data_IF_133391107253
#
_entry.id   IF_133391107253
#
_cell.length_a   1.000
_cell.length_b   1.000
_cell.length_c   1.000
_cell.angle_alpha   90.00
_cell.angle_beta   90.00
_cell.angle_gamma   90.00
#
_symmetry.space_group_name_H-M   'P 1'
#
loop_
_entity.id
_entity.type
_entity.pdbx_description
1 polymer ?
#
# COMPACT_ATOMS: atom_id res chain seq x y z
N UNK A 1 -6.41 24.67 2.33
CA UNK A 1 -4.66 23.88 2.49
C UNK A 1 -4.68 22.72 1.10
N UNK A 2 -3.40 23.41 0.45
CA UNK A 2 -3.30 22.93 -0.58
C UNK A 2 -2.35 21.25 -0.29
N UNK A 3 -2.45 20.10 -0.93
CA UNK A 3 -2.13 18.66 -1.23
C UNK A 3 -0.39 18.63 -0.81
N UNK A 4 0.58 19.84 -1.13
CA UNK A 4 1.51 19.69 -0.85
C UNK A 4 2.20 19.96 0.44
N UNK A 5 1.11 21.63 0.92
CA UNK A 5 0.91 22.51 2.69
C UNK A 5 0.72 21.08 3.33
N UNK A 6 -0.19 20.55 2.87
CA UNK A 6 -0.72 19.48 4.26
C UNK A 6 0.15 18.26 4.54
N UNK A 7 0.98 17.74 3.27
CA UNK A 7 1.93 16.87 2.95
C UNK A 7 3.32 17.38 3.66
N UNK A 8 3.53 18.63 4.02
CA UNK A 8 4.64 18.98 4.46
C UNK A 8 4.47 19.29 6.21
N UNK A 9 3.58 19.60 6.52
CA UNK A 9 3.16 19.72 7.48
C UNK A 9 2.78 18.48 8.78
N UNK A 10 2.06 17.59 8.01
CA UNK A 10 1.89 16.20 8.62
C UNK A 10 2.55 15.34 8.54
N UNK A 11 3.80 15.67 7.30
CA UNK A 11 5.18 14.73 7.42
C UNK A 11 6.12 15.42 8.46
N UNK A 12 6.33 16.55 8.99
CA UNK A 12 7.04 16.73 9.58
C UNK A 12 6.60 16.69 11.42
N UNK A 13 5.11 16.65 11.76
CA UNK A 13 4.68 15.84 12.79
C UNK A 13 4.71 14.92 12.99
N UNK A 14 5.02 13.86 12.10
CA UNK A 14 5.69 12.32 11.87
C UNK A 14 6.82 12.08 12.12
N UNK A 15 7.47 13.50 11.43
CA UNK A 15 9.19 12.56 11.39
C UNK A 15 9.28 11.86 10.15
N UNK A 16 8.59 12.59 9.17
CA UNK A 16 8.78 11.54 7.69
C UNK A 16 9.42 12.68 6.92
N UNK A 17 10.38 12.32 6.33
CA UNK A 17 10.91 12.94 5.49
C UNK A 17 11.15 12.72 3.81
N UNK A 18 10.63 13.94 2.98
CA UNK A 18 9.93 13.21 1.60
C UNK A 18 11.51 14.06 0.98
N UNK A 19 11.78 12.65 -0.33
CA UNK A 19 12.49 13.54 -1.71
C UNK A 19 11.40 14.20 -2.62
N UNK A 20 12.26 15.10 -3.40
CA UNK A 20 11.59 16.04 -4.37
C UNK A 20 10.04 15.30 -5.50
N UNK A 21 11.36 14.37 -5.42
CA UNK A 21 10.31 12.98 -6.60
C UNK A 21 9.78 12.21 -6.09
N UNK A 22 9.48 12.01 -4.23
CA UNK A 22 7.91 11.29 -3.81
C UNK A 22 6.92 12.21 -3.85
N UNK A 23 7.41 13.46 -3.14
CA UNK A 23 6.28 14.29 -3.22
C UNK A 23 5.72 14.59 -4.35
N UNK A 24 6.20 14.96 -5.40
CA UNK A 24 5.42 14.89 -6.81
C UNK A 24 4.35 13.33 -7.30
N UNK A 25 5.42 11.99 -6.87
CA UNK A 25 4.34 11.02 -7.35
C UNK A 25 2.82 10.64 -6.42
N UNK A 26 3.50 11.16 -5.28
CA UNK A 26 2.24 11.71 -4.17
C UNK A 26 1.30 11.95 -4.02
N UNK A 27 1.40 13.55 -4.64
CA UNK A 27 0.82 14.08 -5.24
C UNK A 27 -0.36 13.81 -6.62
N UNK A 28 0.42 13.51 -7.32
CA UNK A 28 0.08 12.69 -8.28
C UNK A 28 -0.69 11.61 -8.57
N UNK A 29 -0.33 10.70 -7.74
CA UNK A 29 -1.37 9.77 -7.09
C UNK A 29 -2.79 9.91 -6.45
N UNK A 30 -2.50 10.90 -6.05
CA UNK A 30 -3.99 12.04 -5.71
C UNK A 30 -4.65 12.21 -6.38
N UNK A 31 -4.42 13.02 -7.36
CA UNK A 31 -5.27 13.25 -8.76
C UNK A 31 -5.28 12.59 -9.73
N UNK A 32 -4.95 11.51 -9.76
CA UNK A 32 -5.29 9.98 -10.23
C UNK A 32 -6.41 9.36 -9.89
N UNK A 33 -5.92 9.37 -8.20
CA UNK A 33 -7.27 8.25 -7.33
C UNK A 33 -8.97 9.59 -7.85
N UNK A 34 -8.31 10.49 -7.16
CA UNK A 34 -9.80 11.13 -7.44
C UNK A 34 -10.74 11.49 -8.50
N UNK A 35 -9.78 11.66 -9.78
CA UNK A 35 -10.16 11.20 -10.88
C UNK A 35 -11.21 10.21 -11.15
N UNK A 36 -10.02 9.38 -10.82
CA UNK A 36 -10.73 7.97 -10.82
C UNK A 36 -11.79 7.65 -10.24
N UNK A 37 -11.59 8.04 -9.11
CA UNK A 37 -12.96 8.04 -7.73
C UNK A 37 -14.48 8.38 -8.31
N UNK A 38 -14.56 8.99 -9.17
CA UNK A 38 -15.56 9.77 -9.69
C UNK A 38 -16.44 8.51 -10.65
N UNK A 39 -16.18 7.48 -11.13
CA UNK A 39 -16.84 6.58 -11.68
C UNK A 39 -16.46 5.12 -11.03
N UNK A 40 -15.36 5.35 -10.27
CA UNK A 40 -15.30 3.57 -9.41
C UNK A 40 -15.17 3.52 -7.76
N UNK A 41 -15.99 4.92 -7.50
CA UNK A 41 -15.81 4.74 -5.62
C UNK A 41 -14.86 4.20 -5.12
N UNK A 42 -13.72 4.46 -5.44
CA UNK A 42 -12.23 3.88 -5.06
C UNK A 42 -12.28 4.61 -3.37
N UNK A 43 -12.69 5.40 -2.85
CA UNK A 43 -12.56 6.01 -1.70
C UNK A 43 -13.75 7.34 -0.68
N UNK A 44 -13.62 7.09 -0.09
CA UNK A 44 -14.89 8.53 0.68
C UNK A 44 -14.10 9.52 0.71
N UNK A 45 -12.71 9.63 0.82
CA UNK A 45 -11.88 10.57 0.92
C UNK A 45 -11.54 11.22 -0.37
N UNK A 46 -11.60 12.31 -0.40
CA UNK A 46 -11.21 13.12 -1.82
C UNK A 46 -10.84 14.71 -1.24
N UNK A 47 -10.95 15.34 0.07
CA UNK A 47 -10.32 16.24 0.56
C UNK A 47 -8.97 16.02 0.52
N UNK A 48 -7.68 17.17 0.13
CA UNK A 48 -6.12 17.16 0.46
C UNK A 48 -5.74 17.10 1.66
N UNK A 49 -5.99 17.37 2.58
CA UNK A 49 -5.55 17.44 4.20
C UNK A 49 -5.91 16.25 4.50
N UNK A 50 -7.51 15.58 4.66
CA UNK A 50 -7.58 14.49 4.92
C UNK A 50 -6.81 12.79 4.37
N UNK A 51 -6.90 13.14 2.91
CA UNK A 51 -6.61 11.92 1.83
C UNK A 51 -4.56 11.86 2.52
N UNK A 52 -4.11 13.44 2.68
CA UNK A 52 -2.77 13.22 3.42
C UNK A 52 -2.52 12.69 4.99
N UNK A 53 -3.51 13.28 5.64
CA UNK A 53 -3.68 12.45 6.73
C UNK A 53 -3.64 10.76 6.95
N UNK A 54 -4.96 10.63 6.41
CA UNK A 54 -5.55 9.54 6.61
C UNK A 54 -5.39 8.27 5.92
N UNK A 55 -4.47 9.01 4.61
CA UNK A 55 -4.22 7.65 3.18
C UNK A 55 -2.69 7.55 3.07
N UNK A 56 -1.97 8.69 3.40
CA UNK A 56 -0.43 8.77 2.95
C UNK A 56 0.15 8.78 4.76
N UNK A 57 -0.25 9.93 5.37
CA UNK A 57 0.75 9.43 6.84
C UNK A 57 0.21 7.90 7.22
N UNK A 58 -0.82 7.98 7.36
CA UNK A 58 -1.53 6.16 7.89
C UNK A 58 -0.87 4.92 7.34
N UNK A 59 -0.73 4.96 5.54
CA UNK A 59 -0.07 3.89 5.57
C UNK A 59 1.25 3.56 5.93
N UNK A 60 2.37 5.06 5.76
CA UNK A 60 4.04 4.54 6.03
C UNK A 60 3.76 4.77 7.70
N UNK A 61 3.08 5.02 8.64
CA UNK A 61 2.97 4.62 9.70
C UNK A 61 3.33 3.00 10.36
N UNK A 62 3.12 2.44 9.74
CA UNK A 62 3.25 0.87 9.82
C UNK A 62 5.06 0.61 9.48
N UNK A 63 5.61 1.40 8.51
CA UNK A 63 7.19 0.94 8.00
C UNK A 63 7.80 1.36 9.31
N UNK A 64 8.35 0.32 9.58
CA UNK A 64 9.32 -0.13 10.82
C UNK A 64 10.34 -0.63 10.59
N UNK A 65 11.42 -0.17 10.22
CA UNK A 65 13.12 -0.51 9.39
C UNK A 65 13.56 -1.57 10.20
N UNK A 66 12.91 -2.19 11.57
CA UNK A 66 13.05 -3.60 12.11
C UNK A 66 12.58 -4.06 11.68
N UNK A 67 11.50 -4.56 10.74
CA UNK A 67 10.53 -5.17 10.06
C UNK A 67 10.68 -5.21 8.31
N UNK A 68 11.19 -3.73 7.90
CA UNK A 68 10.92 -3.53 6.84
C UNK A 68 12.31 -3.73 6.06
N UNK A 69 12.82 -4.83 6.43
CA UNK A 69 14.49 -4.88 5.69
C UNK A 69 14.43 -4.21 4.22
N UNK A 70 16.11 -3.89 3.69
CA UNK A 70 16.22 -3.37 2.62
C UNK A 70 15.93 -4.56 1.66
N UNK A 71 15.39 -4.37 0.27
CA UNK A 71 14.73 -5.39 -0.95
C UNK A 71 13.78 -5.86 -0.03
N UNK A 72 12.84 -6.21 1.10
CA UNK A 72 12.20 -7.41 1.41
C UNK A 72 11.12 -7.09 0.41
N UNK A 73 10.63 -8.30 0.33
CA UNK A 73 9.08 -8.75 0.14
C UNK A 73 8.07 -8.45 0.35
N UNK A 74 7.22 -7.63 -0.01
CA UNK A 74 5.64 -7.32 0.22
C UNK A 74 4.66 -7.58 -0.28
N UNK A 75 3.69 -8.16 0.00
CA UNK A 75 2.43 -8.41 -0.35
C UNK A 75 1.55 -7.56 0.12
N UNK A 76 0.69 -6.35 -0.29
CA UNK A 76 -0.32 -6.26 0.28
C UNK A 76 -1.96 -6.52 -0.39
N UNK A 77 -2.54 -7.14 0.82
CA UNK A 77 -3.61 -7.83 0.49
C UNK A 77 -4.83 -7.24 0.91
N UNK A 78 -5.81 -7.29 -0.46
CA UNK A 78 -6.63 -6.53 -0.37
C UNK A 78 -6.41 -5.07 -0.85
N UNK A 79 -5.70 -4.61 -1.58
CA UNK A 79 -4.87 -3.45 -1.77
C UNK A 79 -5.94 -2.20 -2.04
N UNK A 80 -7.23 -2.56 -2.50
CA UNK A 80 -8.17 -1.67 -2.93
C UNK A 80 -7.76 -0.64 -3.88
N UNK A 81 -7.77 0.69 -3.46
CA UNK A 81 -7.25 2.10 -4.19
C UNK A 81 -5.46 2.21 -4.03
N UNK A 82 -5.01 1.00 -3.46
CA UNK A 82 -3.77 1.18 -3.13
C UNK A 82 -3.21 1.07 -2.18
N UNK A 83 -3.51 1.13 -0.97
CA UNK A 83 -3.44 1.59 0.13
C UNK A 83 -3.55 0.05 1.36
N UNK A 84 -2.30 0.11 2.09
CA UNK A 84 -1.03 1.21 1.79
C UNK A 84 0.17 0.99 1.16
N UNK A 85 -0.16 0.12 -0.14
CA UNK A 85 0.75 -0.27 -0.71
C UNK A 85 1.78 0.85 -1.95
N UNK A 86 0.79 1.68 -2.52
CA UNK A 86 1.26 2.84 -3.09
C UNK A 86 2.41 4.01 -2.57
N UNK A 87 1.55 4.35 -1.26
CA UNK A 87 2.16 5.06 -0.53
C UNK A 87 3.94 4.26 0.13
N UNK A 88 3.50 3.32 0.59
CA UNK A 88 4.72 2.50 0.93
C UNK A 88 5.66 2.25 -0.02
N UNK A 89 5.47 2.43 -1.40
CA UNK A 89 6.12 1.88 -2.74
C UNK A 89 6.87 2.98 -2.79
N UNK A 90 6.29 4.11 -2.68
CA UNK A 90 7.17 5.52 -3.46
C UNK A 90 7.97 6.60 -2.08
N UNK A 91 7.37 5.75 -0.51
CA UNK A 91 8.05 6.12 0.48
C UNK A 91 9.59 5.08 0.49
N UNK A 92 9.70 3.84 0.04
CA UNK A 92 10.61 2.59 0.33
C UNK A 92 10.83 2.15 -1.17
N UNK A 93 11.49 3.09 -2.08
CA UNK A 93 11.23 2.59 -3.41
C UNK A 93 12.43 0.74 -3.83
N UNK A 94 12.84 0.62 -2.36
CA UNK A 94 13.78 -0.74 -2.53
C UNK A 94 12.72 -1.85 -2.31
N UNK A 95 11.58 -1.63 -1.49
CA UNK A 95 11.04 -2.96 -1.67
C UNK A 95 10.18 -3.43 -2.54
N UNK A 96 10.21 -4.79 -3.02
CA UNK A 96 9.63 -5.35 -3.62
C UNK A 96 8.03 -5.58 -3.43
N UNK A 97 7.18 -4.94 -4.25
CA UNK A 97 5.86 -4.78 -3.51
C UNK A 97 4.64 -5.65 -4.42
N UNK A 98 4.12 -6.46 -4.14
CA UNK A 98 2.64 -6.99 -4.95
C UNK A 98 1.29 -6.85 -4.27
N UNK A 99 0.79 -6.08 -5.40
CA UNK A 99 -0.41 -5.53 -4.82
C UNK A 99 -1.27 -6.39 -5.05
N UNK A 100 -2.14 -7.03 -4.32
CA UNK A 100 -3.47 -8.05 -4.49
C UNK A 100 -4.72 -7.49 -4.22
N UNK A 101 -5.62 -7.85 -5.44
CA UNK A 101 -7.00 -7.22 -4.50
C UNK A 101 -7.50 -8.31 -5.91
N UNK A 102 -9.19 -9.07 -5.46
CA UNK A 102 -9.91 -9.67 -5.86
C UNK A 102 -10.90 -9.01 -7.00
N UNK A 103 -10.75 -7.91 -7.01
CA UNK A 103 -11.26 -6.76 -8.22
C UNK A 103 -10.43 -6.21 -9.56
N UNK A 104 -10.54 -7.22 -10.45
CA UNK A 104 -9.71 -6.53 -11.64
C UNK A 104 -9.48 -5.16 -11.99
N UNK A 105 -10.88 -4.30 -11.94
CA UNK A 105 -11.10 -3.12 -11.99
C UNK A 105 -9.95 -2.51 -11.35
N UNK A 106 -9.61 -2.64 -9.83
CA UNK A 106 -8.82 -1.68 -8.95
C UNK A 106 -7.75 -1.88 -9.48
N UNK A 107 -6.99 -3.27 -9.93
CA UNK A 107 -5.92 -3.44 -10.52
C UNK A 107 -5.08 -2.82 -11.79
N UNK A 108 -6.35 -2.54 -12.34
CA UNK A 108 -6.31 -2.01 -13.62
C UNK A 108 -5.98 -0.36 -13.69
N UNK A 109 -6.95 0.28 -12.75
CA UNK A 109 -6.45 1.55 -12.18
C UNK A 109 -5.02 1.60 -11.42
N UNK A 110 -4.42 0.64 -10.59
CA UNK A 110 -2.93 0.57 -9.86
C UNK A 110 -1.96 0.18 -10.94
N UNK A 111 -2.49 -0.30 -12.18
CA UNK A 111 -1.47 -0.46 -13.16
C UNK A 111 -0.77 0.65 -13.83
N UNK A 112 -1.92 1.63 -14.25
CA UNK A 112 -2.32 2.73 -15.12
C UNK A 112 -1.43 3.87 -13.75
N UNK A 113 -1.36 3.65 -12.23
CA UNK A 113 -0.84 4.54 -11.51
C UNK A 113 0.81 3.69 -11.59
N UNK A 114 1.26 2.84 -11.35
CA UNK A 114 2.55 2.19 -11.55
C UNK A 114 2.97 2.49 -12.72
N UNK A 115 2.40 2.34 -13.53
CA UNK A 115 3.50 3.19 -15.13
C UNK A 115 3.42 4.60 -15.13
N UNK A 116 2.61 5.20 -15.06
CA UNK A 116 2.93 6.46 -14.66
C UNK A 116 3.51 7.23 -13.58
N UNK A 117 3.65 6.67 -12.36
CA UNK A 117 4.63 6.76 -11.22
C UNK A 117 6.14 6.21 -11.53
N UNK A 118 6.22 5.34 -12.86
CA UNK A 118 7.20 4.79 -12.67
C UNK A 118 8.07 3.49 -11.51
N UNK A 119 6.95 3.11 -10.65
CA UNK A 119 7.03 2.37 -10.05
C UNK A 119 7.61 0.96 -10.45
N UNK A 120 8.83 1.06 -10.63
CA UNK A 120 9.42 -0.59 -11.25
C UNK A 120 9.72 -1.66 -10.00
N UNK A 121 9.44 -1.38 -9.18
CA UNK A 121 9.78 -2.92 -8.24
C UNK A 121 8.28 -3.06 -7.62
N UNK A 122 6.87 -2.59 -8.23
CA UNK A 122 5.45 -2.89 -8.22
C UNK A 122 5.13 -3.75 -9.06
N UNK A 123 4.00 -4.74 -8.59
CA UNK A 123 3.59 -5.25 -9.61
C UNK A 123 1.93 -5.72 -9.25
N UNK A 124 1.19 -6.27 -10.19
CA UNK A 124 0.02 -6.46 -9.62
C UNK A 124 -0.22 -7.93 -9.74
N UNK A 125 -1.31 -8.07 -8.49
CA UNK A 125 -2.10 -9.93 -8.80
C UNK A 125 -3.39 -10.07 -8.26
N UNK A 126 -4.13 -10.66 -9.44
CA UNK A 126 -5.62 -10.62 -8.95
C UNK A 126 -5.91 -12.16 -8.93
N UNK A 127 -6.65 -11.98 -7.70
CA UNK A 127 -7.13 -13.57 -7.52
C UNK A 127 -7.64 -13.16 -5.64
N UNK A 128 -8.37 -14.22 -5.47
CA UNK A 128 -8.94 -14.36 -4.13
C UNK A 128 -7.76 -14.66 -3.28
N UNK A 129 -7.63 -14.29 -2.14
CA UNK A 129 -6.50 -14.75 -1.04
C UNK A 129 -6.43 -16.15 -0.47
N UNK A 130 -7.70 -17.01 -0.49
CA UNK A 130 -7.98 -18.58 -0.07
C UNK A 130 -7.63 -18.88 -1.58
N UNK A 131 -7.50 -19.01 -2.94
CA UNK A 131 -7.26 -19.70 -3.76
C UNK A 131 -5.70 -19.77 -4.04
N UNK A 132 -4.74 -18.01 -3.79
CA UNK A 132 -4.03 -18.10 -3.96
C UNK A 132 -3.07 -17.83 -3.39
N UNK A 133 -3.31 -18.09 -2.25
CA UNK A 133 -2.34 -18.21 -0.72
C UNK A 133 -1.81 -20.01 -1.19
N UNK A 134 -2.63 -20.43 -1.98
CA UNK A 134 -2.09 -22.81 -2.08
C UNK A 134 -1.01 -22.18 -3.03
N UNK A 135 -1.00 -21.21 -4.22
CA UNK A 135 -0.45 -21.93 -5.00
C UNK A 135 1.42 -21.55 -4.14
N UNK A 136 1.86 -22.08 -5.02
CA UNK A 136 3.56 -22.31 -4.84
C UNK A 136 4.37 -21.43 -4.81
N UNK A 137 3.94 -20.27 -6.03
CA UNK A 137 4.16 -19.04 -6.22
C UNK A 137 3.92 -17.58 -5.11
N UNK A 138 3.28 -18.10 -4.59
CA UNK A 138 2.86 -17.08 -3.66
C UNK A 138 2.99 -17.66 -1.94
N UNK A 139 2.44 -18.94 -2.15
CA UNK A 139 2.90 -19.58 -0.61
C UNK A 139 3.98 -18.80 0.28
N UNK A 140 4.20 -19.00 1.57
CA UNK A 140 5.45 -18.72 2.19
C UNK A 140 6.62 -17.71 1.27
N UNK A 141 6.25 -16.64 0.41
CA UNK A 141 7.20 -15.93 -0.61
C UNK A 141 7.61 -14.90 0.11
N UNK A 142 6.55 -13.92 0.74
CA UNK A 142 6.73 -12.93 1.37
C UNK A 142 7.43 -12.49 2.49
N UNK A 143 8.47 -11.40 2.77
CA UNK A 143 8.75 -11.41 4.05
C UNK A 143 7.67 -10.14 5.23
N UNK A 144 7.23 -9.53 4.07
CA UNK A 144 5.81 -9.11 4.87
C UNK A 144 4.55 -8.76 4.39
N UNK A 145 3.72 -9.37 5.29
CA UNK A 145 1.84 -8.66 4.20
C UNK A 145 1.36 -7.38 5.09
N UNK A 146 1.13 -6.60 4.52
CA UNK A 146 0.11 -5.13 4.70
C UNK A 146 -1.64 -5.58 4.42
N UNK A 147 -1.94 -5.04 4.97
CA UNK A 147 -3.92 -4.89 4.73
C UNK A 147 -4.13 -4.06 5.51
N UNK A 148 -5.14 -3.21 4.95
CA UNK A 148 -6.28 -2.29 5.44
C UNK A 148 -7.80 -2.45 5.57
N UNK A 149 -8.87 -2.44 6.23
CA UNK A 149 -9.77 -2.37 6.36
C UNK A 149 -10.51 -3.33 5.43
N UNK A 150 -9.52 -4.92 5.11
CA UNK A 150 -10.34 -5.77 4.45
C UNK A 150 -11.18 -7.03 5.29
N UNK A 151 -11.27 -6.71 6.87
CA UNK A 151 -11.82 -7.74 7.14
C UNK A 151 -11.09 -7.71 8.96
N UNK A 152 -11.72 -8.25 9.96
CA UNK A 152 -11.32 -8.68 11.37
C UNK A 152 -10.21 -9.26 11.48
N UNK A 153 -9.64 -8.59 12.15
CA UNK A 153 -8.58 -9.09 12.32
C UNK A 153 -8.15 -10.76 12.56
N UNK A 154 -8.65 -11.55 13.03
CA UNK A 154 -8.79 -12.90 12.87
C UNK A 154 -9.03 -13.81 11.31
N UNK A 155 -9.73 -12.78 10.45
CA UNK A 155 -9.67 -13.59 8.97
C UNK A 155 -8.53 -12.53 8.46
N UNK A 156 -8.33 -11.60 8.60
CA UNK A 156 -7.06 -11.03 7.73
C UNK A 156 -6.02 -11.87 8.17
N UNK A 157 -5.40 -12.53 9.74
CA UNK A 157 -4.29 -13.35 9.94
C UNK A 157 -4.39 -14.09 9.11
N UNK A 158 -6.12 -15.24 8.51
CA UNK A 158 -6.27 -16.47 8.10
C UNK A 158 -6.02 -16.35 6.65
N UNK A 159 -5.84 -14.80 5.90
CA UNK A 159 -5.99 -14.35 4.12
C UNK A 159 -4.35 -13.84 4.20
N UNK A 160 -3.56 -13.49 5.37
CA UNK A 160 -2.08 -12.78 5.19
C UNK A 160 -1.17 -13.84 5.44
N UNK A 161 -1.44 -14.88 6.94
CA UNK A 161 -0.20 -15.51 6.66
C UNK A 161 0.07 -16.37 6.41
N UNK A 162 -0.40 -17.04 5.03
CA UNK A 162 -0.40 -18.61 4.16
C UNK A 162 1.15 -17.36 3.15
N UNK A 163 0.86 -16.36 3.12
CA UNK A 163 1.93 -15.31 2.11
C UNK A 163 3.11 -15.21 3.17
N UNK A 164 3.38 -15.59 4.05
CA UNK A 164 4.81 -15.03 5.09
C UNK A 164 5.65 -16.04 4.82
N UNK A 165 6.43 -16.08 5.02
CA UNK A 165 7.97 -16.82 5.00
C UNK A 165 7.76 -17.58 6.38
N UNK A 166 8.05 -18.65 6.39
CA UNK A 166 8.78 -19.17 8.10
C UNK A 166 9.49 -18.78 8.69
N UNK A 167 9.68 -18.27 9.95
CA UNK A 167 10.67 -18.39 10.15
C UNK A 167 11.51 -16.66 9.75
N UNK A 168 10.80 -15.92 9.49
CA UNK A 168 10.40 -14.42 9.02
C UNK A 168 10.47 -13.55 10.29
N UNK A 169 10.81 -12.08 10.79
CA UNK A 169 10.50 -11.50 11.89
C UNK A 169 9.26 -11.42 11.61
N UNK A 170 8.67 -11.08 13.38
CA UNK A 170 7.55 -10.96 13.49
C UNK A 170 6.87 -10.17 12.90
N UNK A 171 5.32 -10.52 12.51
CA UNK A 171 4.57 -9.38 11.76
C UNK A 171 4.71 -8.02 12.26
N UNK A 172 4.93 -7.17 11.72
CA UNK A 172 4.48 -5.51 12.24
C UNK A 172 2.99 -5.35 12.68
N UNK A 173 2.68 -4.59 13.90
CA UNK A 173 1.64 -4.05 14.50
C UNK A 173 0.40 -3.88 13.11
N UNK A 174 -0.31 -4.62 13.06
CA UNK A 174 -1.78 -3.98 11.92
C UNK A 174 -1.73 -2.55 12.59
N UNK A 175 -1.60 -1.64 11.60
CA UNK A 175 -2.34 -0.25 11.93
C UNK A 175 -3.86 -0.38 12.24
N UNK A 176 -4.05 -0.12 13.22
CA UNK A 176 -5.40 -0.39 13.36
C UNK A 176 -5.94 0.73 12.85
N UNK A 177 -7.43 0.28 12.36
CA UNK A 177 -7.95 1.15 11.36
C UNK A 177 -8.62 2.33 12.82
#
# INVERSE_FOLDING_TARGET
>A
MTFQEALAIHSAAYGVVWTEKQKEQLEQFYYMLVEKNKVMNLTGITEEEEFVLKHIIDSISCVDEQYFLKNASLIDVGTGAGFPGIPIAIYRPDLQITLFDSLQKRLSFLEEVIDTLGLASVVTCHGRAEDVAHQASFREQFDIATSRAVARLPILLEYALPFIKTGGPPLPPTAAA
#
